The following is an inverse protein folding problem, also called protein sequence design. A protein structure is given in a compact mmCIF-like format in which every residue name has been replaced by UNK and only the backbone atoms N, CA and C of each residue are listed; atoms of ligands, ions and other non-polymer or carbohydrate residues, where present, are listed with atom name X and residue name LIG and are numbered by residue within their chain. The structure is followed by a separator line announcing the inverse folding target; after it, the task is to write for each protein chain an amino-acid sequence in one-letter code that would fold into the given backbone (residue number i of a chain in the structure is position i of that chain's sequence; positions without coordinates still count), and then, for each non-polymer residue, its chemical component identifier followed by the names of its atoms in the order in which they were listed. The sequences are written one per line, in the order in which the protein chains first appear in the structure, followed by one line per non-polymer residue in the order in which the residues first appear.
data_IF_389630260058
#
_entry.id   IF_389630260058
#
_cell.length_a   1.000
_cell.length_b   1.000
_cell.length_c   1.000
_cell.angle_alpha   90.00
_cell.angle_beta   90.00
_cell.angle_gamma   90.00
#
_symmetry.space_group_name_H-M   'P 1'
#
loop_
_entity.id
_entity.type
_entity.pdbx_description
1 polymer ?
#
# COMPACT_ATOMS: atom_id res chain seq x y z
N UNK A 1 41.98 -28.29 -17.40
CA UNK A 1 40.48 -28.23 -18.66
C UNK A 1 40.91 -29.92 -19.28
N UNK A 2 41.70 -30.23 -19.24
CA UNK A 2 41.84 -31.68 -19.86
C UNK A 2 40.95 -32.56 -19.08
N UNK A 3 40.68 -32.37 -17.69
CA UNK A 3 39.88 -33.56 -16.97
C UNK A 3 38.36 -33.19 -17.36
N UNK A 4 37.74 -31.90 -17.35
CA UNK A 4 36.47 -31.72 -18.08
C UNK A 4 35.76 -32.61 -19.08
N UNK A 5 37.13 -32.86 -19.85
CA UNK A 5 36.88 -33.44 -21.34
C UNK A 5 36.43 -34.80 -21.60
N UNK A 6 36.95 -35.71 -19.97
CA UNK A 6 37.09 -37.17 -20.22
C UNK A 6 35.99 -36.96 -19.26
N UNK A 7 35.39 -36.33 -18.09
CA UNK A 7 34.19 -36.65 -17.44
C UNK A 7 33.13 -36.42 -18.25
N UNK A 8 33.04 -35.59 -19.68
CA UNK A 8 32.09 -35.11 -20.30
C UNK A 8 30.71 -34.10 -19.26
N UNK A 9 32.01 -33.27 -18.96
CA UNK A 9 30.99 -32.35 -18.06
C UNK A 9 30.56 -31.17 -18.54
N UNK A 10 29.25 -30.12 -18.54
CA UNK A 10 29.12 -28.94 -19.23
C UNK A 10 28.86 -29.36 -20.54
N UNK A 11 29.42 -28.16 -21.49
CA UNK A 11 29.51 -28.55 -22.92
C UNK A 11 29.80 -29.45 -23.11
N UNK A 12 30.80 -30.51 -22.75
CA UNK A 12 31.43 -31.87 -23.48
C UNK A 12 30.56 -33.09 -23.12
N UNK A 13 29.53 -32.75 -22.23
CA UNK A 13 28.16 -33.88 -22.62
C UNK A 13 28.03 -34.18 -23.35
N UNK A 14 27.84 -35.73 -23.82
CA UNK A 14 27.22 -36.49 -24.97
C UNK A 14 25.57 -36.33 -24.70
N UNK A 15 25.38 -36.70 -23.09
CA UNK A 15 23.56 -36.89 -22.87
C UNK A 15 23.19 -36.10 -23.89
N UNK A 16 21.96 -36.26 -24.48
CA UNK A 16 20.87 -35.18 -24.62
C UNK A 16 19.95 -35.11 -23.81
N UNK A 17 19.65 -36.06 -22.97
CA UNK A 17 18.88 -35.41 -22.13
C UNK A 17 19.07 -33.93 -20.62
N UNK A 18 20.69 -34.23 -21.01
CA UNK A 18 21.50 -32.70 -20.44
C UNK A 18 21.39 -31.89 -21.01
N UNK A 19 21.80 -32.19 -22.39
CA UNK A 19 21.63 -30.61 -23.04
C UNK A 19 20.50 -30.48 -23.29
N UNK A 20 18.94 -30.93 -23.39
CA UNK A 20 18.29 -30.49 -23.64
C UNK A 20 17.66 -30.02 -22.56
N UNK A 21 17.70 -30.15 -21.34
CA UNK A 21 17.97 -29.70 -19.91
C UNK A 21 18.61 -28.08 -19.42
N UNK A 22 19.70 -28.00 -20.18
CA UNK A 22 20.52 -26.98 -20.52
C UNK A 22 19.68 -25.72 -20.85
N UNK A 23 19.06 -25.96 -21.73
CA UNK A 23 18.23 -24.83 -22.53
C UNK A 23 17.08 -24.33 -22.01
N UNK A 24 17.31 -23.36 -21.67
CA UNK A 24 15.69 -22.11 -20.83
C UNK A 24 14.77 -22.47 -21.87
N UNK A 25 13.94 -23.03 -21.70
CA UNK A 25 12.48 -21.96 -22.02
C UNK A 25 11.66 -20.93 -21.34
N UNK A 26 12.21 -19.60 -21.40
CA UNK A 26 11.72 -18.77 -20.75
C UNK A 26 10.56 -17.44 -21.20
N UNK A 27 9.41 -17.71 -20.12
CA UNK A 27 8.04 -17.00 -20.62
C UNK A 27 8.20 -15.59 -19.72
N UNK A 28 8.27 -14.52 -20.99
CA UNK A 28 8.12 -13.33 -20.74
C UNK A 28 6.63 -12.40 -20.40
N UNK A 29 5.91 -12.99 -21.21
CA UNK A 29 4.45 -12.35 -21.24
C UNK A 29 3.51 -13.10 -21.29
N UNK A 30 2.13 -12.80 -20.68
CA UNK A 30 0.97 -13.62 -20.36
C UNK A 30 0.22 -13.02 -21.01
N UNK A 31 -0.23 -14.74 -22.16
CA UNK A 31 -1.70 -14.34 -23.06
C UNK A 31 -2.45 -13.97 -22.25
N UNK A 32 -3.60 -12.67 -23.35
CA UNK A 32 -4.18 -12.30 -22.89
C UNK A 32 -5.68 -13.10 -22.61
N UNK A 33 -6.49 -12.58 -21.89
CA UNK A 33 -7.91 -13.72 -21.45
C UNK A 33 -8.35 -13.94 -22.69
N UNK A 34 -8.69 -15.24 -23.03
CA UNK A 34 -9.93 -15.55 -24.56
C UNK A 34 -11.07 -16.23 -24.11
N UNK A 35 -12.11 -15.81 -24.55
CA UNK A 35 -13.45 -16.39 -24.66
C UNK A 35 -14.04 -16.96 -22.86
N UNK A 36 -14.00 -15.81 -22.23
CA UNK A 36 -14.12 -16.20 -20.73
C UNK A 36 -13.34 -17.45 -19.86
N UNK A 37 -12.29 -17.61 -19.94
CA UNK A 37 -11.24 -18.40 -19.14
C UNK A 37 -10.68 -17.61 -18.66
N UNK A 38 -10.17 -17.81 -17.58
CA UNK A 38 -8.88 -17.14 -17.19
C UNK A 38 -7.25 -17.23 -17.70
N UNK A 39 -6.86 -15.61 -17.98
CA UNK A 39 -6.09 -15.58 -18.26
C UNK A 39 -4.79 -16.21 -17.81
N UNK A 40 -3.54 -16.14 -18.39
CA UNK A 40 -2.57 -17.05 -17.72
C UNK A 40 -2.04 -16.63 -16.48
N UNK A 41 -2.20 -15.04 -16.17
CA UNK A 41 -1.48 -14.38 -15.22
C UNK A 41 -2.03 -14.71 -13.62
N UNK A 42 -3.79 -14.75 -14.42
CA UNK A 42 -4.37 -15.04 -13.30
C UNK A 42 -4.61 -16.41 -12.33
N UNK A 43 -4.37 -17.55 -13.35
CA UNK A 43 -4.01 -19.15 -13.57
C UNK A 43 -2.29 -19.50 -12.65
N UNK A 44 -1.92 -18.55 -12.78
CA UNK A 44 -0.38 -18.30 -12.84
C UNK A 44 -0.71 -17.92 -11.23
N UNK A 45 -1.55 -17.00 -10.57
CA UNK A 45 -1.54 -15.90 -9.37
C UNK A 45 -2.17 -16.94 -8.53
N UNK A 46 -3.11 -17.58 -8.96
CA UNK A 46 -4.06 -19.03 -8.08
C UNK A 46 -2.88 -19.98 -7.76
N UNK A 47 -2.68 -20.10 -8.35
CA UNK A 47 -1.48 -21.87 -8.57
C UNK A 47 -0.33 -20.85 -7.32
N UNK A 48 0.27 -19.84 -7.42
CA UNK A 48 1.35 -18.98 -6.15
C UNK A 48 1.49 -18.74 -4.94
N UNK A 49 0.21 -17.80 -5.23
CA UNK A 49 -0.91 -17.06 -3.73
C UNK A 49 0.06 -17.85 -2.37
N UNK A 50 0.46 -16.85 -1.85
CA UNK A 50 0.64 -17.00 -0.37
C UNK A 50 2.04 -18.27 -0.21
N UNK A 51 2.16 -18.92 -1.16
CA UNK A 51 3.40 -20.06 -1.19
C UNK A 51 4.58 -18.91 -1.63
N UNK A 52 6.04 -19.83 -0.83
CA UNK A 52 6.86 -19.43 -0.88
C UNK A 52 7.82 -19.56 -2.47
N UNK A 53 7.43 -19.23 -3.43
CA UNK A 53 8.21 -19.20 -4.85
C UNK A 53 9.69 -18.92 -4.87
N UNK A 54 10.17 -19.81 -5.20
CA UNK A 54 12.05 -19.54 -5.28
C UNK A 54 11.94 -18.96 -6.81
N UNK A 55 12.47 -17.83 -6.34
CA UNK A 55 12.86 -16.87 -7.84
C UNK A 55 14.58 -16.61 -7.78
N UNK A 56 14.75 -15.85 -8.74
CA UNK A 56 15.91 -14.99 -8.90
C UNK A 56 16.06 -13.52 -9.21
N UNK A 57 16.03 -12.57 -8.86
CA UNK A 57 15.78 -11.11 -9.03
C UNK A 57 17.23 -10.77 -10.23
N UNK A 58 16.34 -10.47 -11.40
CA UNK A 58 17.18 -10.16 -12.60
C UNK A 58 16.99 -8.78 -13.03
N UNK A 59 16.38 -7.85 -11.96
CA UNK A 59 16.47 -6.25 -12.18
C UNK A 59 15.39 -6.01 -11.25
N UNK A 60 16.43 -4.41 -11.17
CA UNK A 60 15.87 -3.45 -9.72
C UNK A 60 15.13 -1.85 -10.51
N UNK A 61 14.02 -2.28 -10.67
CA UNK A 61 13.22 -1.05 -11.92
C UNK A 61 13.33 -0.04 -10.95
N UNK A 62 13.05 0.26 -9.34
CA UNK A 62 13.18 1.11 -8.67
C UNK A 62 13.39 0.39 -7.02
N UNK A 63 13.50 1.36 -6.25
CA UNK A 63 13.31 0.79 -4.59
C UNK A 63 12.39 -0.38 -4.72
N UNK A 64 11.04 -0.17 -4.73
CA UNK A 64 10.31 -1.01 -4.63
C UNK A 64 9.84 -2.03 -5.79
N UNK A 65 10.03 -1.84 -6.49
CA UNK A 65 9.96 -3.12 -8.49
C UNK A 65 10.50 -3.36 -8.49
N UNK A 66 10.56 -4.89 -8.63
CA UNK A 66 11.60 -5.77 -9.33
C UNK A 66 10.63 -6.40 -10.62
N UNK A 67 12.06 -7.31 -11.13
CA UNK A 67 12.03 -8.02 -12.00
C UNK A 67 12.68 -9.30 -11.65
N UNK A 68 11.80 -10.53 -11.71
CA UNK A 68 11.86 -11.99 -11.08
C UNK A 68 11.81 -12.89 -11.87
N UNK A 69 12.49 -14.12 -12.25
CA UNK A 69 11.95 -15.20 -13.07
C UNK A 69 11.95 -16.15 -11.46
N UNK A 70 10.96 -16.92 -11.95
CA UNK A 70 10.47 -17.94 -10.93
C UNK A 70 11.44 -19.43 -11.01
N UNK A 71 11.74 -19.81 -10.81
CA UNK A 71 12.77 -21.31 -11.00
C UNK A 71 12.19 -21.95 -11.64
N UNK A 72 10.69 -22.46 -10.98
CA UNK A 72 10.75 -23.79 -11.76
C UNK A 72 9.52 -23.70 -12.89
N UNK A 73 9.09 -22.34 -12.97
CA UNK A 73 8.43 -22.56 -14.55
C UNK A 73 9.01 -21.23 -15.47
N UNK A 74 10.30 -20.90 -14.62
CA UNK A 74 11.21 -19.94 -15.95
C UNK A 74 10.35 -18.78 -16.44
N UNK A 75 9.24 -18.49 -15.92
CA UNK A 75 8.20 -16.96 -15.93
C UNK A 75 9.28 -15.98 -15.48
N UNK A 76 9.32 -14.98 -16.01
CA UNK A 76 9.70 -13.40 -15.68
C UNK A 76 8.83 -12.86 -15.16
N UNK A 77 8.35 -12.61 -13.83
CA UNK A 77 7.15 -11.62 -13.52
C UNK A 77 7.79 -9.95 -13.41
N UNK A 78 6.90 -9.76 -12.96
CA UNK A 78 7.10 -8.30 -12.38
C UNK A 78 6.00 -8.45 -11.11
N UNK A 79 7.29 -7.45 -9.83
CA UNK A 79 7.20 -7.90 -8.75
C UNK A 79 7.40 -6.61 -7.95
N UNK A 80 5.97 -6.42 -7.06
CA UNK A 80 6.06 -4.78 -6.58
C UNK A 80 6.06 -5.13 -4.84
N UNK A 81 6.85 -4.65 -4.23
CA UNK A 81 7.13 -4.99 -2.89
C UNK A 81 6.11 -4.45 -2.25
N UNK A 82 4.99 -5.32 -1.38
CA UNK A 82 3.67 -4.75 -0.75
C UNK A 82 4.42 -4.29 0.95
N UNK A 83 3.14 -3.03 0.75
CA UNK A 83 3.47 -2.07 1.95
C UNK A 83 4.80 -1.11 1.80
N UNK A 84 5.02 -1.25 0.68
CA UNK A 84 5.95 0.55 0.21
C UNK A 84 5.66 0.87 -0.35
N UNK A 85 5.79 2.10 -1.06
CA UNK A 85 5.95 3.31 -2.40
C UNK A 85 7.40 3.64 -2.11
N UNK A 86 7.87 3.27 -2.99
CA UNK A 86 9.20 4.12 -3.22
C UNK A 86 9.27 5.44 -4.35
N UNK A 87 10.36 6.21 -4.14
CA UNK A 87 10.03 7.64 -4.93
C UNK A 87 10.84 6.15 -6.77
N UNK A 88 9.84 7.21 -7.88
CA UNK A 88 10.89 6.82 -9.05
C UNK A 88 11.85 7.00 -9.78
N UNK A 89 12.52 6.36 -10.42
CA UNK A 89 13.48 6.80 -11.50
C UNK A 89 13.08 7.57 -12.57
N UNK A 90 11.77 7.76 -13.07
CA UNK A 90 11.40 8.06 -14.26
C UNK A 90 11.60 7.59 -15.42
N UNK A 91 11.20 7.97 -16.87
CA UNK A 91 11.79 7.70 -18.23
C UNK A 91 12.77 8.30 -18.55
N UNK A 92 13.65 7.92 -19.60
CA UNK A 92 14.86 8.34 -19.99
C UNK A 92 14.93 10.19 -20.11
N UNK A 93 13.83 10.60 -20.26
CA UNK A 93 14.13 12.50 -20.03
C UNK A 93 13.24 12.92 -19.25
N UNK A 94 13.01 12.07 -18.15
CA UNK A 94 12.35 12.19 -16.66
C UNK A 94 13.41 12.69 -15.46
N UNK A 95 12.88 13.52 -15.02
CA UNK A 95 14.21 13.74 -13.97
C UNK A 95 13.86 12.53 -12.85
N UNK A 96 14.79 12.02 -12.04
CA UNK A 96 14.22 10.44 -11.30
C UNK A 96 14.01 12.01 -9.79
N UNK A 97 12.76 11.29 -8.92
CA UNK A 97 12.30 11.42 -7.68
C UNK A 97 13.32 11.76 -6.77
N UNK A 98 13.40 12.82 -5.58
CA UNK A 98 14.28 12.63 -4.64
C UNK A 98 14.47 11.48 -4.36
N UNK A 99 15.81 10.99 -3.97
CA UNK A 99 15.83 9.63 -3.24
C UNK A 99 15.61 8.72 -4.02
N UNK A 100 14.91 8.65 -5.74
CA UNK A 100 15.08 7.40 -6.54
C UNK A 100 16.10 6.45 -6.73
N UNK A 101 17.23 6.84 -6.84
CA UNK A 101 18.23 6.31 -7.17
C UNK A 101 19.13 5.83 -6.15
N UNK A 102 19.17 6.00 -4.76
CA UNK A 102 19.53 5.79 -3.56
C UNK A 102 18.77 4.77 -3.34
N UNK A 103 17.37 4.39 -3.12
CA UNK A 103 16.23 3.76 -3.15
C UNK A 103 16.38 2.26 -3.83
N UNK A 104 16.95 2.56 -5.37
CA UNK A 104 17.21 1.78 -6.28
C UNK A 104 18.71 0.82 -5.42
N UNK A 105 19.27 2.16 -5.50
CA UNK A 105 20.49 1.16 -5.21
C UNK A 105 20.59 0.33 -3.79
N UNK A 106 19.78 1.07 -2.91
CA UNK A 106 19.85 0.39 -1.44
C UNK A 106 19.08 -1.50 -1.92
N UNK A 107 17.98 -1.51 -2.61
CA UNK A 107 17.27 -2.83 -3.11
C UNK A 107 18.52 -3.43 -3.74
N UNK A 108 19.10 -2.84 -5.12
CA UNK A 108 20.51 -3.71 -5.63
C UNK A 108 21.28 -4.16 -5.10
N UNK A 109 22.03 -3.13 -4.24
CA UNK A 109 23.33 -4.45 -3.47
C UNK A 109 22.47 -5.44 -2.90
N UNK A 110 21.41 -5.33 -2.50
CA UNK A 110 20.96 -6.25 -1.16
C UNK A 110 19.92 -7.84 -2.05
N UNK A 111 19.01 -7.56 -2.98
CA UNK A 111 18.68 -8.70 -3.79
C UNK A 111 19.13 -8.83 -4.98
N UNK A 112 19.71 -7.57 -6.37
CA UNK A 112 19.82 -8.21 -7.58
C UNK A 112 21.17 -9.37 -7.52
N UNK A 113 20.58 -10.44 -8.81
CA UNK A 113 20.82 -11.61 -9.11
C UNK A 113 21.13 -12.61 -7.64
N UNK A 114 20.20 -12.30 -6.56
CA UNK A 114 20.19 -13.36 -5.53
C UNK A 114 19.00 -14.13 -5.98
N UNK A 115 19.26 -15.30 -5.10
CA UNK A 115 18.38 -16.59 -5.00
C UNK A 115 17.28 -16.14 -4.00
N UNK A 116 16.18 -15.51 -4.28
CA UNK A 116 14.98 -15.09 -2.96
C UNK A 116 13.84 -16.26 -2.83
N UNK A 117 13.21 -15.93 -2.05
CA UNK A 117 11.55 -16.46 -2.03
C UNK A 117 10.91 -15.47 -2.26
N UNK A 118 9.95 -15.81 -2.84
CA UNK A 118 8.88 -14.13 -3.51
C UNK A 118 7.58 -15.38 -2.85
N UNK A 119 7.20 -14.66 -1.53
CA UNK A 119 5.36 -14.84 -1.38
C UNK A 119 4.65 -13.89 -1.68
N UNK A 120 3.81 -14.12 -2.70
CA UNK A 120 2.93 -13.12 -3.66
C UNK A 120 1.54 -12.78 -2.89
N UNK A 121 0.63 -12.09 -2.65
CA UNK A 121 0.10 -11.56 -1.73
C UNK A 121 -1.43 -11.14 -2.57
N UNK A 122 -1.26 -10.76 -3.87
CA UNK A 122 -2.16 -9.74 -4.72
C UNK A 122 -1.34 -9.56 -5.95
N UNK A 123 -1.91 -9.54 -6.66
CA UNK A 123 -2.02 -8.95 -8.13
C UNK A 123 -2.50 -7.31 -8.43
N UNK A 124 -1.89 -6.72 -9.23
CA UNK A 124 -2.35 -5.32 -9.62
C UNK A 124 -3.75 -5.54 -10.78
N UNK A 125 -4.61 -4.48 -11.04
CA UNK A 125 -5.45 -4.28 -11.85
C UNK A 125 -4.51 -3.94 -13.17
N UNK A 126 -3.38 -3.60 -13.46
CA UNK A 126 -2.99 -3.41 -14.86
C UNK A 126 -1.18 -3.92 -15.06
N UNK A 127 -0.67 -4.02 -15.95
CA UNK A 127 0.56 -4.47 -16.68
C UNK A 127 0.79 -6.02 -15.85
N UNK A 128 -0.07 -6.71 -15.54
CA UNK A 128 0.43 -8.55 -14.94
C UNK A 128 1.41 -8.30 -13.71
N UNK A 129 1.03 -7.33 -12.56
CA UNK A 129 1.95 -7.07 -11.73
C UNK A 129 1.70 -7.79 -10.01
N UNK A 130 2.52 -8.49 -9.70
CA UNK A 130 2.58 -9.06 -8.63
C UNK A 130 2.63 -8.04 -7.84
N UNK A 131 1.86 -8.49 -6.36
CA UNK A 131 2.34 -7.84 -5.11
C UNK A 131 2.68 -8.54 -4.06
N UNK A 132 3.77 -8.14 -2.99
CA UNK A 132 4.35 -9.09 -2.09
C UNK A 132 5.34 -8.75 -1.45
N UNK A 133 5.93 -9.99 -0.64
CA UNK A 133 7.01 -10.10 0.05
C UNK A 133 8.35 -10.69 -0.42
N UNK A 134 9.56 -10.27 -0.26
CA UNK A 134 10.82 -11.01 -0.76
C UNK A 134 10.86 -11.23 1.17
N UNK A 135 11.26 -12.97 1.05
CA UNK A 135 11.67 -13.78 2.13
C UNK A 135 12.69 -13.84 2.25
N UNK A 136 13.69 -13.26 3.22
CA UNK A 136 15.06 -13.24 2.98
C UNK A 136 15.53 -13.24 4.49
N UNK A 137 16.46 -13.74 5.07
CA UNK A 137 17.16 -14.50 6.39
C UNK A 137 17.59 -12.75 7.09
N UNK A 138 18.00 -12.10 6.01
CA UNK A 138 18.27 -10.62 7.14
C UNK A 138 17.03 -9.74 7.20
N UNK A 139 15.78 -10.54 7.07
CA UNK A 139 14.38 -9.70 7.25
C UNK A 139 14.07 -9.09 6.01
N UNK A 140 12.74 -8.30 6.02
CA UNK A 140 11.86 -7.69 4.95
C UNK A 140 12.31 -6.31 4.45
N UNK A 141 12.97 -6.03 3.22
CA UNK A 141 13.62 -5.43 2.18
C UNK A 141 12.45 -4.14 2.56
N UNK A 142 10.70 -4.26 2.58
CA UNK A 142 10.25 -3.16 2.51
C UNK A 142 10.24 -2.50 3.79
N UNK A 143 10.45 -2.65 5.20
CA UNK A 143 10.38 -2.57 6.18
C UNK A 143 11.72 -1.60 6.09
N UNK A 144 12.79 -2.27 5.73
CA UNK A 144 14.42 -1.49 5.85
C UNK A 144 14.31 -0.54 4.77
N UNK A 145 13.56 -0.50 3.77
CA UNK A 145 13.75 0.76 3.04
C UNK A 145 12.70 1.75 3.48
N UNK A 146 11.58 1.38 4.25
CA UNK A 146 10.88 2.85 4.95
C UNK A 146 11.73 2.99 6.21
N UNK A 147 12.10 2.25 7.13
CA UNK A 147 13.13 2.38 8.38
C UNK A 147 13.80 3.55 7.85
N UNK A 148 14.71 3.55 6.53
CA UNK A 148 15.85 4.21 5.95
C UNK A 148 14.90 5.72 5.29
N UNK A 149 13.67 6.14 5.22
CA UNK A 149 13.25 6.85 4.79
C UNK A 149 13.27 6.74 3.28
N UNK A 150 13.80 5.71 2.04
CA UNK A 150 13.76 5.72 0.97
C UNK A 150 12.64 5.04 0.63
N UNK A 151 11.22 5.08 1.00
CA UNK A 151 9.85 4.72 0.81
C UNK A 151 9.00 5.45 1.65
N UNK A 152 7.83 5.36 1.40
CA UNK A 152 6.92 5.93 1.91
C UNK A 152 5.77 4.83 2.26
N UNK A 153 4.70 4.44 3.38
CA UNK A 153 4.01 3.68 3.41
C UNK A 153 2.94 3.48 2.07
N UNK A 154 2.74 2.51 2.03
CA UNK A 154 1.81 1.87 0.80
C UNK A 154 0.72 1.48 1.35
N UNK A 155 -0.37 2.15 1.94
CA UNK A 155 -1.56 1.54 2.99
C UNK A 155 -2.45 0.53 2.40
N UNK A 156 -2.77 1.13 0.55
CA UNK A 156 -3.63 0.37 -0.83
C UNK A 156 -2.85 -1.19 -0.49
N UNK A 157 -2.10 -0.96 -0.34
CA UNK A 157 -0.88 -2.46 -0.79
C UNK A 157 -0.92 -3.41 0.61
N UNK A 158 -0.80 -2.40 1.68
CA UNK A 158 -0.82 -3.51 2.70
C UNK A 158 -1.51 -4.88 2.99
N UNK A 159 -2.30 -4.98 2.29
CA UNK A 159 -3.48 -5.87 2.44
C UNK A 159 -3.20 -7.13 1.56
N UNK A 160 -1.70 -7.32 0.86
CA UNK A 160 -1.08 -8.35 0.28
C UNK A 160 0.06 -8.55 1.16
N UNK A 161 0.35 -7.73 2.48
CA UNK A 161 1.72 -8.76 3.61
C UNK A 161 0.75 -9.44 4.71
N UNK A 162 1.30 -9.49 5.70
CA UNK A 162 0.82 -10.34 6.94
C UNK A 162 0.61 -9.07 8.10
N UNK A 163 -0.24 -9.10 9.17
CA UNK A 163 -0.69 -7.68 9.74
C UNK A 163 0.75 -7.58 10.62
N UNK A 164 1.61 -8.38 10.79
CA UNK A 164 2.73 -8.67 11.92
C UNK A 164 3.45 -7.56 10.96
N UNK A 165 3.75 -7.94 9.64
CA UNK A 165 4.61 -6.83 8.62
C UNK A 165 3.98 -5.17 8.63
N UNK A 166 2.69 -5.28 8.45
CA UNK A 166 1.84 -4.24 8.22
C UNK A 166 2.57 -3.09 9.49
N UNK A 167 2.10 -3.58 10.53
CA UNK A 167 2.75 -3.23 11.79
C UNK A 167 3.94 -2.45 12.25
N UNK A 168 5.00 -3.63 11.45
CA UNK A 168 6.02 -3.45 11.43
C UNK A 168 6.76 -1.97 10.87
N UNK A 169 5.68 -2.21 9.40
CA UNK A 169 6.29 -0.83 8.18
C UNK A 169 5.82 0.34 9.28
N UNK A 170 4.47 0.62 9.90
CA UNK A 170 4.13 1.81 10.50
C UNK A 170 4.66 2.08 11.55
N UNK A 171 5.26 1.40 12.26
CA UNK A 171 6.69 1.44 13.79
C UNK A 171 7.82 2.20 13.01
N UNK A 172 8.13 1.06 11.35
CA UNK A 172 9.31 2.20 10.79
C UNK A 172 9.26 3.58 10.08
N UNK A 173 7.98 3.84 9.74
CA UNK A 173 7.37 5.09 9.32
C UNK A 173 7.20 6.18 10.16
N UNK A 174 7.01 5.57 11.68
CA UNK A 174 7.01 7.04 12.86
C UNK A 174 8.32 6.91 13.22
N UNK A 175 9.76 6.20 12.74
CA UNK A 175 10.51 5.98 13.40
C UNK A 175 11.60 6.88 12.23
N UNK A 176 11.52 6.72 11.07
CA UNK A 176 11.63 7.50 9.77
C UNK A 176 11.48 9.06 10.02
N UNK A 177 10.44 9.37 10.32
CA UNK A 177 9.47 10.65 10.74
C UNK A 177 10.43 11.38 11.92
N UNK A 178 10.56 10.97 12.76
CA UNK A 178 10.70 11.34 13.98
C UNK A 178 12.42 11.72 13.79
N UNK A 179 13.46 11.08 13.17
CA UNK A 179 14.85 11.07 12.67
C UNK A 179 14.91 11.95 11.51
N UNK A 180 13.80 12.26 10.84
CA UNK A 180 13.74 13.07 9.61
C UNK A 180 14.65 12.93 8.37
N UNK A 181 14.78 11.33 8.35
CA UNK A 181 15.60 10.88 6.95
C UNK A 181 15.03 10.87 5.90
N UNK A 182 15.88 11.13 4.63
CA UNK A 182 15.20 11.05 3.46
C UNK A 182 14.41 12.26 3.00
N UNK A 183 13.32 11.16 2.88
CA UNK A 183 12.02 11.75 2.45
C UNK A 183 11.02 12.52 3.57
N UNK A 184 11.80 12.61 4.67
CA UNK A 184 11.12 12.79 5.64
C UNK A 184 11.92 14.11 6.36
N UNK A 185 13.51 14.44 5.20
CA UNK A 185 13.59 15.80 5.94
C UNK A 185 12.83 16.93 5.99
N UNK A 186 12.08 17.34 5.44
CA UNK A 186 10.78 18.24 5.17
C UNK A 186 9.66 18.14 5.91
N UNK A 187 9.93 16.61 6.55
CA UNK A 187 8.41 16.62 7.55
C UNK A 187 8.14 17.17 8.74
N UNK A 188 7.19 17.95 8.22
CA UNK A 188 6.71 19.15 9.70
C UNK A 188 5.29 18.57 10.14
N UNK A 189 5.32 17.56 11.66
CA UNK A 189 3.97 17.26 11.91
C UNK A 189 3.14 17.95 11.56
N UNK A 190 1.51 17.69 11.54
CA UNK A 190 0.48 18.83 10.87
C UNK A 190 0.44 19.48 12.21
N UNK A 191 0.57 20.68 11.85
CA UNK A 191 0.16 21.66 13.34
C UNK A 191 -1.58 21.85 13.11
N UNK A 192 -2.16 21.46 13.79
CA UNK A 192 -4.18 21.88 14.45
C UNK A 192 -4.26 23.47 14.31
N UNK A 193 -4.67 23.65 13.08
CA UNK A 193 -5.15 25.09 12.77
C UNK A 193 -6.39 25.44 14.07
N UNK A 194 -6.15 25.99 14.93
CA UNK A 194 -7.43 26.38 15.82
C UNK A 194 -7.70 25.52 17.21
N UNK A 195 -8.54 25.25 17.71
CA UNK A 195 -8.75 24.91 19.65
C UNK A 195 -8.64 23.60 19.05
N UNK A 196 -7.35 23.21 20.30
CA UNK A 196 -7.16 21.75 20.33
C UNK A 196 -8.07 20.51 21.16
N UNK A 197 -9.34 21.42 21.51
CA UNK A 197 -10.72 20.03 22.11
C UNK A 197 -11.67 21.48 22.01
N UNK A 198 -12.92 21.25 21.55
CA UNK A 198 -14.02 21.88 21.91
C UNK A 198 -15.27 20.53 22.21
N UNK A 199 -16.75 21.65 22.96
CA UNK A 199 -17.44 20.64 23.12
C UNK A 199 -19.02 21.25 22.05
N UNK A 200 -19.56 20.08 22.40
CA UNK A 200 -21.18 20.03 21.30
C UNK A 200 -21.75 19.38 21.49
N UNK A 201 -22.60 19.26 20.15
CA UNK A 201 -23.66 18.19 20.27
C UNK A 201 -23.81 17.50 19.29
N UNK A 202 -23.45 16.18 19.16
CA UNK A 202 -23.21 15.60 17.63
C UNK A 202 -24.91 15.06 16.86
N UNK A 203 -25.16 16.20 15.98
CA UNK A 203 -26.31 16.43 15.05
C UNK A 203 -26.57 15.17 13.86
N UNK A 204 -25.41 14.79 13.67
CA UNK A 204 -25.49 13.37 12.61
C UNK A 204 -24.60 12.54 12.47
N UNK A 205 -24.67 11.61 12.34
CA UNK A 205 -23.68 10.15 11.97
C UNK A 205 -24.15 9.83 10.64
N UNK A 206 -22.20 9.89 10.21
CA UNK A 206 -22.07 9.89 8.73
C UNK A 206 -21.93 8.42 8.55
N UNK A 207 -20.56 7.57 9.09
CA UNK A 207 -20.46 6.60 9.24
C UNK A 207 -20.11 6.11 10.43
N UNK A 208 -19.74 4.86 10.62
CA UNK A 208 -19.33 4.14 11.83
C UNK A 208 -17.95 4.58 12.76
N UNK A 209 -17.59 5.42 11.82
CA UNK A 209 -15.93 6.54 12.29
C UNK A 209 -16.23 7.95 12.48
N UNK A 210 -17.56 8.45 11.72
CA UNK A 210 -17.70 9.63 11.28
C UNK A 210 -18.65 10.44 11.53
N UNK A 211 -18.93 11.70 12.25
CA UNK A 211 -19.93 12.43 12.64
C UNK A 211 -19.65 13.82 12.82
N UNK A 212 -20.79 14.26 12.77
CA UNK A 212 -21.26 15.72 12.65
C UNK A 212 -21.44 16.69 13.58
N UNK A 213 -20.60 17.39 14.88
CA UNK A 213 -20.76 17.79 15.94
C UNK A 213 -20.65 19.57 15.67
N UNK A 214 -22.43 20.23 16.24
CA UNK A 214 -22.40 21.59 16.29
C UNK A 214 -21.87 21.91 17.50
N UNK A 215 -20.89 22.84 17.07
CA UNK A 215 -19.78 23.24 18.49
C UNK A 215 -21.11 24.83 19.01
N UNK A 216 -20.62 24.64 20.06
CA UNK A 216 -20.96 25.58 20.94
C UNK A 216 -21.28 25.05 22.37
N UNK A 217 -21.65 25.78 23.07
CA UNK A 217 -22.20 26.07 24.67
C UNK A 217 -23.71 25.24 24.78
N UNK A 218 -24.30 24.09 25.69
CA UNK A 218 -25.35 23.91 25.90
C UNK A 218 -26.21 25.28 25.58
N UNK A 219 -26.38 26.15 26.18
CA UNK A 219 -27.65 27.11 25.77
C UNK A 219 -27.53 27.53 24.66
N UNK A 220 -25.95 28.03 23.79
CA UNK A 220 -26.27 28.66 22.55
C UNK A 220 -27.06 27.37 21.62
N UNK A 221 -26.55 26.03 21.91
CA UNK A 221 -27.43 25.43 20.99
C UNK A 221 -29.13 25.44 20.98
N UNK A 222 -29.31 25.45 22.45
CA UNK A 222 -31.03 25.98 22.97
C UNK A 222 -31.49 26.92 22.21
N UNK A 223 -30.67 28.35 22.52
CA UNK A 223 -31.47 29.21 21.73
C UNK A 223 -30.72 30.10 20.80
N UNK A 224 -29.92 29.64 19.89
CA UNK A 224 -29.96 29.60 18.75
C UNK A 224 -29.22 28.11 17.90
N UNK A 225 -30.18 27.52 17.53
CA UNK A 225 -29.85 26.57 16.35
C UNK A 225 -29.82 26.22 15.41
N UNK A 226 -29.54 27.65 14.95
CA UNK A 226 -29.52 27.69 13.36
C UNK A 226 -28.37 28.21 13.08
N UNK A 227 -27.27 29.17 13.79
CA UNK A 227 -26.34 29.85 13.83
C UNK A 227 -25.04 28.86 14.23
N UNK A 228 -25.15 28.17 14.48
CA UNK A 228 -24.02 26.82 15.15
C UNK A 228 -23.08 26.44 14.37
N UNK A 229 -21.75 26.14 13.85
CA UNK A 229 -20.80 25.88 13.77
C UNK A 229 -20.83 24.05 13.65
N UNK A 230 -21.11 23.69 12.91
CA UNK A 230 -21.07 22.22 12.18
C UNK A 230 -19.61 21.91 12.02
N UNK A 231 -18.71 21.00 12.36
CA UNK A 231 -17.85 20.44 12.73
C UNK A 231 -17.67 19.12 12.08
N UNK A 232 -17.47 18.21 11.11
CA UNK A 232 -17.17 16.98 10.82
C UNK A 232 -15.55 16.54 11.47
N UNK A 233 -15.98 14.95 12.51
CA UNK A 233 -15.26 14.62 13.30
C UNK A 233 -15.12 13.03 12.41
N UNK A 234 -13.74 12.60 12.83
CA UNK A 234 -13.87 11.11 12.07
C UNK A 234 -12.73 10.82 13.92
N UNK A 235 -13.09 9.69 14.33
CA UNK A 235 -12.42 9.01 15.40
C UNK A 235 -11.24 8.32 15.12
N UNK A 236 -10.04 8.78 15.92
CA UNK A 236 -8.89 8.49 15.91
C UNK A 236 -8.52 7.11 15.65
N UNK A 237 -7.39 6.78 14.22
CA UNK A 237 -6.81 5.10 14.71
C UNK A 237 -8.39 4.25 14.51
N UNK A 238 -9.17 4.49 13.87
CA UNK A 238 -10.12 3.57 13.63
C UNK A 238 -10.24 3.84 12.09
N UNK A 239 -11.29 2.50 11.42
CA UNK A 239 -11.39 3.46 10.32
C UNK A 239 -13.08 2.37 10.19
N UNK A 240 -14.04 2.91 9.79
CA UNK A 240 -15.62 1.94 9.97
C UNK A 240 -15.59 1.67 8.36
N UNK A 241 -16.33 0.82 7.79
CA UNK A 241 -17.15 0.38 6.47
C UNK A 241 -17.80 1.56 6.24
N UNK A 242 -17.85 2.23 5.20
CA UNK A 242 -18.34 3.24 3.94
C UNK A 242 -19.40 2.71 3.50
N UNK A 243 -20.28 3.82 3.69
CA UNK A 243 -21.57 3.52 2.85
C UNK A 243 -21.55 3.93 1.79
N UNK A 244 -22.07 2.65 0.55
CA UNK A 244 -22.02 3.59 -0.99
C UNK A 244 -22.45 4.64 -1.68
N UNK A 245 -22.13 5.36 -2.08
CA UNK A 245 -22.25 6.57 -3.53
C UNK A 245 -23.59 6.46 -4.07
N UNK A 246 -24.71 6.15 -4.12
CA UNK A 246 -25.75 5.74 -5.01
C UNK A 246 -25.34 7.12 -6.50
N UNK A 247 -24.95 8.24 -6.28
CA UNK A 247 -24.30 9.23 -7.22
C UNK A 247 -23.37 8.31 -8.43
N UNK A 248 -22.29 7.44 -7.47
CA UNK A 248 -21.53 6.91 -8.45
C UNK A 248 -21.62 5.16 -7.95
N UNK A 249 -22.73 4.66 -8.10
CA UNK A 249 -23.07 3.42 -8.05
C UNK A 249 -22.14 2.53 -7.51
N UNK A 250 -21.83 2.91 -6.49
CA UNK A 250 -20.53 2.15 -5.68
C UNK A 250 -21.60 1.98 -4.17
N UNK A 251 -21.43 -0.05 -4.24
CA UNK A 251 -22.10 -0.74 -3.26
C UNK A 251 -21.69 -0.58 -1.66
N UNK A 252 -22.40 -0.26 -0.74
CA UNK A 252 -22.48 -0.73 0.52
C UNK A 252 -21.10 -1.59 0.90
N UNK A 253 -20.23 -1.08 2.01
CA UNK A 253 -19.24 -1.94 2.24
C UNK A 253 -20.41 -3.05 3.37
N UNK A 254 -19.62 -4.16 3.29
CA UNK A 254 -19.88 -5.20 4.43
C UNK A 254 -20.15 -4.75 6.02
N UNK A 255 -21.19 -4.84 6.76
CA UNK A 255 -21.25 -4.37 7.91
C UNK A 255 -21.61 -2.51 7.77
N UNK A 256 -21.54 -1.78 6.63
CA UNK A 256 -21.37 -0.41 6.90
C UNK A 256 -22.25 0.79 7.47
N UNK A 257 -23.76 -0.47 6.96
CA UNK A 257 -25.44 0.49 7.95
C UNK A 257 -25.15 0.19 9.58
N UNK A 258 -25.33 -1.05 9.50
CA UNK A 258 -25.01 -1.61 10.87
C UNK A 258 -24.35 -1.02 11.84
N UNK A 259 -22.62 -0.33 11.40
CA UNK A 259 -22.08 0.39 12.08
C UNK A 259 -22.33 1.52 12.18
N UNK A 260 -23.15 2.46 10.88
CA UNK A 260 -23.47 3.46 11.10
C UNK A 260 -24.93 3.65 12.09
N UNK A 261 -25.39 3.03 12.16
CA UNK A 261 -26.91 2.71 12.75
C UNK A 261 -26.35 2.41 14.70
N UNK A 262 -25.49 1.73 15.08
CA UNK A 262 -24.75 1.42 16.09
C UNK A 262 -24.83 2.53 17.11
N UNK A 263 -24.04 2.97 16.03
CA UNK A 263 -23.17 4.66 16.26
C UNK A 263 -23.97 5.71 16.67
N UNK A 264 -25.35 5.72 15.14
CA UNK A 264 -26.38 6.29 15.51
C UNK A 264 -27.00 6.82 16.64
N UNK A 265 -27.37 5.21 17.18
CA UNK A 265 -28.59 4.80 18.51
C UNK A 265 -27.91 5.00 20.07
N UNK A 266 -26.08 5.06 19.51
CA UNK A 266 -25.77 5.39 21.05
C UNK A 266 -25.42 7.00 21.28
N UNK A 267 -25.48 7.72 20.17
CA UNK A 267 -24.78 9.05 20.34
C UNK A 267 -25.46 10.13 19.85
N UNK A 268 -26.35 9.71 19.13
CA UNK A 268 -26.87 11.09 18.39
C UNK A 268 -27.70 12.02 19.33
N UNK A 269 -27.73 13.46 19.44
CA UNK A 269 -28.24 14.43 19.72
C UNK A 269 -27.69 14.24 21.65
N UNK A 270 -26.57 13.66 21.98
CA UNK A 270 -25.81 13.76 23.44
C UNK A 270 -24.86 14.76 23.00
N UNK A 271 -24.30 15.25 24.44
CA UNK A 271 -23.22 16.28 24.62
C UNK A 271 -21.70 15.26 24.26
N UNK A 272 -21.00 16.03 23.76
CA UNK A 272 -19.33 15.18 23.62
C UNK A 272 -18.68 16.43 23.83
N UNK A 273 -17.42 15.82 24.35
CA UNK A 273 -16.01 16.67 24.49
C UNK A 273 -15.48 16.22 22.59
N UNK A 274 -14.62 16.63 22.08
CA UNK A 274 -14.02 16.38 21.26
C UNK A 274 -12.73 16.90 20.98
N UNK A 275 -11.16 16.20 21.03
CA UNK A 275 -9.88 16.51 21.23
C UNK A 275 -9.61 16.35 19.81
N UNK A 276 -8.84 17.12 19.22
CA UNK A 276 -8.55 17.01 17.99
C UNK A 276 -7.19 16.85 18.03
N UNK A 277 -6.57 15.37 17.33
CA UNK A 277 -5.25 15.07 17.64
C UNK A 277 -4.36 15.17 16.03
N UNK A 278 -5.25 15.81 14.85
CA UNK A 278 -4.89 15.61 13.59
C UNK A 278 -5.70 15.65 12.99
N UNK A 279 -5.92 16.61 11.15
CA UNK A 279 -6.51 17.16 10.85
C UNK A 279 -6.07 16.53 9.14
N UNK A 280 -6.88 16.50 8.43
CA UNK A 280 -6.32 15.57 7.10
C UNK A 280 -7.17 16.92 6.18
N UNK A 281 -6.24 17.47 5.40
CA UNK A 281 -6.63 18.39 4.42
C UNK A 281 -7.28 17.06 3.02
N UNK A 282 -8.67 17.67 2.86
CA UNK A 282 -8.76 16.67 1.54
C UNK A 282 -7.61 17.13 0.34
N UNK A 283 -7.82 16.02 -0.59
CA UNK A 283 -6.76 15.41 -1.53
C UNK A 283 -6.68 16.83 -2.90
N UNK A 284 -6.30 17.66 -3.41
CA UNK A 284 -5.75 18.59 -4.15
C UNK A 284 -6.93 18.62 -5.25
N UNK A 285 -7.34 17.39 -6.08
CA UNK A 285 -7.97 17.72 -6.77
C UNK A 285 -9.82 17.97 -6.18
N UNK A 286 -10.01 18.16 -5.02
CA UNK A 286 -11.08 18.66 -4.70
C UNK A 286 -11.52 19.91 -4.74
N UNK A 287 -10.20 20.77 -5.27
CA UNK A 287 -10.75 21.52 -4.69
C UNK A 287 -11.46 22.76 -6.01
N UNK A 288 -12.63 22.26 -6.47
CA UNK A 288 -13.93 22.88 -6.72
C UNK A 288 -14.94 23.27 -5.52
N UNK A 289 -15.10 22.46 -4.26
CA UNK A 289 -15.58 22.72 -3.27
C UNK A 289 -14.98 22.85 -1.99
N UNK A 290 -14.41 24.36 -1.92
CA UNK A 290 -14.56 24.70 -0.53
C UNK A 290 -14.88 24.17 0.34
N UNK A 291 -14.55 23.60 1.96
CA UNK A 291 -15.09 23.01 2.76
C UNK A 291 -15.76 24.10 3.30
N UNK A 292 -17.33 23.97 2.64
CA UNK A 292 -18.44 25.28 3.13
C UNK A 292 -18.74 24.86 4.24
N UNK A 293 -18.04 25.90 5.65
CA UNK A 293 -18.90 25.63 6.57
C UNK A 293 -20.15 26.15 6.78
N UNK A 294 -21.33 24.96 6.94
CA UNK A 294 -22.91 25.08 6.47
C UNK A 294 -23.03 26.03 8.05
N UNK A 295 -23.11 27.55 7.79
CA UNK A 295 -24.04 28.22 8.65
C UNK A 295 -25.57 27.87 7.83
N UNK A 296 -26.46 27.49 8.79
CA UNK A 296 -27.85 28.01 8.29
C UNK A 296 -28.62 29.06 8.53
#
# INVERSE_FOLDING_TARGET
ELFKLREGKGIFTKDEGKLKNAIRIVTWDFAPEEDGEKGEFQTLYESIKNKPQPAVVEYVRDGGSLRAILIDSMTVITFNLAGVQCPRIGGKDETPQEYALEAKFFTEIRLLNRKVNLIVGGIGDKFNTFFGTVEHPAGNIAIELVKNGLGLPADWSMEYTTPAYASAIHSAVRAAKLAKLRLWKSYAPPVIPGESSYSGVIAEVVSGDTMIVRVGTTEALENTPWDCEERRVSLSSIRAPRLGKRARGTPDQPYAYEAREFLRNKIIGKKCSVSIEYVVQPPAEATGVAAQVRKY
#
